data_IF_000177536439
#
_entry.id   IF_000177536439
#
_cell.length_a   1.000
_cell.length_b   1.000
_cell.length_c   1.000
_cell.angle_alpha   90.00
_cell.angle_beta   90.00
_cell.angle_gamma   90.00
#
_symmetry.space_group_name_H-M   'P 1'
#
loop_
_entity.id
_entity.type
_entity.pdbx_description
1 polymer ?
#
# COMPACT_ATOMS: atom_id res chain seq x y z
N UNK A 1 -10.65 -13.85 0.49
CA UNK A 1 -9.92 -12.77 0.01
C UNK A 1 -9.49 -11.79 1.32
N UNK A 2 -8.47 -11.74 1.24
CA UNK A 2 -7.80 -10.94 2.43
C UNK A 2 -7.10 -9.67 1.61
N UNK A 3 -7.34 -8.01 2.58
CA UNK A 3 -6.57 -6.67 2.01
C UNK A 3 -5.73 -6.82 3.24
N UNK A 4 -4.78 -6.59 3.05
CA UNK A 4 -3.82 -5.79 3.93
C UNK A 4 -2.91 -4.60 4.11
N UNK A 5 -3.53 -3.47 4.27
CA UNK A 5 -2.75 -1.91 4.10
C UNK A 5 -1.78 -1.99 5.48
N UNK A 6 -0.71 -2.21 5.42
CA UNK A 6 0.60 -2.26 6.19
C UNK A 6 1.28 -1.26 6.01
N UNK A 7 1.62 -0.21 7.47
CA UNK A 7 2.86 0.45 7.38
C UNK A 7 3.99 -0.07 8.19
N UNK A 8 5.52 0.18 7.19
CA UNK A 8 6.38 -0.03 8.15
C UNK A 8 7.18 1.34 8.49
N UNK A 9 7.55 1.14 10.30
CA UNK A 9 8.41 2.42 9.94
C UNK A 9 9.91 1.96 11.00
N UNK A 10 10.61 3.09 10.26
CA UNK A 10 12.30 2.34 11.06
C UNK A 10 12.34 4.09 11.22
N UNK A 11 13.30 4.02 12.92
CA UNK A 11 13.55 5.34 13.18
C UNK A 11 12.28 6.10 13.54
N UNK A 12 11.63 6.09 14.30
CA UNK A 12 10.35 6.84 14.45
C UNK A 12 9.65 6.61 13.04
N UNK A 13 9.60 8.23 12.57
CA UNK A 13 8.78 8.32 11.10
C UNK A 13 9.92 8.79 9.60
N UNK A 14 11.19 8.85 10.64
CA UNK A 14 12.23 9.20 9.36
C UNK A 14 11.99 8.48 7.89
N UNK A 15 11.77 7.00 8.33
CA UNK A 15 11.75 5.88 6.71
C UNK A 15 10.30 5.31 7.27
N UNK A 16 9.41 5.32 6.40
CA UNK A 16 8.20 5.10 6.55
C UNK A 16 7.97 4.14 5.13
N UNK A 17 7.34 3.27 5.13
CA UNK A 17 6.64 2.22 4.04
C UNK A 17 5.72 2.27 4.13
N UNK A 18 4.85 2.32 3.33
CA UNK A 18 3.53 1.57 2.84
C UNK A 18 3.02 0.64 1.97
N UNK A 19 2.46 -0.31 2.08
CA UNK A 19 2.11 -1.25 1.60
C UNK A 19 0.58 -2.06 1.60
N UNK A 20 0.32 -2.35 0.35
CA UNK A 20 -0.85 -2.63 0.58
C UNK A 20 -1.02 -4.45 -0.04
N UNK A 21 -1.30 -5.18 0.40
CA UNK A 21 -1.40 -6.72 -0.04
C UNK A 21 -2.64 -7.37 -0.77
N UNK A 22 -2.87 -7.82 -1.09
CA UNK A 22 -4.00 -8.15 -2.45
C UNK A 22 -4.02 -10.01 -1.94
N UNK A 23 -5.06 -10.56 -1.46
CA UNK A 23 -4.70 -11.71 -1.10
C UNK A 23 -5.50 -12.79 -1.41
N UNK A 24 -5.54 -13.87 -2.27
CA UNK A 24 -6.66 -14.44 -2.69
C UNK A 24 -5.75 -16.04 -2.26
N UNK A 25 -6.61 -17.03 -1.52
CA UNK A 25 -6.64 -18.36 -1.27
C UNK A 25 -4.95 -18.26 -1.00
N UNK A 26 -4.75 -17.39 0.10
CA UNK A 26 -3.34 -17.17 0.84
C UNK A 26 -2.14 -16.83 -0.07
N UNK A 27 -2.66 -17.09 -1.07
CA UNK A 27 -1.21 -16.05 -2.34
C UNK A 27 -1.84 -14.93 -2.55
N UNK A 28 -0.68 -14.04 -2.65
CA UNK A 28 -0.35 -12.48 -2.81
C UNK A 28 -0.72 -12.42 -4.60
N UNK A 29 -1.76 -11.52 -4.62
CA UNK A 29 -1.79 -11.57 -6.37
C UNK A 29 -1.76 -9.92 -7.05
N UNK A 30 -1.68 -9.29 -5.85
CA UNK A 30 -1.41 -7.67 -6.20
C UNK A 30 -0.68 -7.09 -5.56
N UNK A 31 0.08 -6.16 -5.29
CA UNK A 31 0.72 -5.15 -4.07
C UNK A 31 0.86 -3.51 -4.80
N UNK A 32 0.43 -2.68 -3.56
CA UNK A 32 1.01 -1.53 -4.09
C UNK A 32 2.14 -1.58 -2.69
N UNK A 33 3.69 -0.67 -3.60
CA UNK A 33 4.24 -0.14 -2.26
C UNK A 33 4.85 1.31 -2.66
N UNK A 34 4.41 1.93 -1.51
CA UNK A 34 5.46 2.83 -1.92
C UNK A 34 6.81 2.99 -2.03
N UNK A 35 7.88 2.29 -2.09
CA UNK A 35 8.97 2.38 -3.05
C UNK A 35 8.87 2.13 -4.20
N UNK A 36 7.85 1.59 -4.89
CA UNK A 36 7.53 1.28 -6.45
C UNK A 36 6.43 2.97 -7.00
N UNK A 37 5.71 3.39 -6.10
CA UNK A 37 4.72 4.27 -6.32
C UNK A 37 3.92 3.83 -6.83
N UNK A 38 3.24 2.42 -7.65
CA UNK A 38 2.36 1.61 -8.40
C UNK A 38 2.00 0.79 -7.70
N UNK A 39 1.06 0.14 -8.12
CA UNK A 39 0.67 -1.55 -8.32
C UNK A 39 1.40 -2.55 -8.84
N UNK A 40 1.67 -3.41 -8.81
CA UNK A 40 2.36 -4.57 -9.01
C UNK A 40 1.89 -6.00 -9.00
N UNK A 41 1.52 -6.54 -10.17
CA UNK A 41 0.84 -7.80 -9.76
C UNK A 41 2.13 -9.07 -9.57
N UNK A 42 1.46 -9.34 -8.07
CA UNK A 42 3.22 -10.27 -7.78
C UNK A 42 2.80 -12.12 -8.47
N UNK A 43 1.67 -12.45 -9.13
CA UNK A 43 0.88 -13.84 -9.77
C UNK A 43 0.81 -12.37 -11.04
N UNK A 44 0.69 -14.05 -12.18
CA UNK A 44 -0.11 -13.49 -13.20
C UNK A 44 -1.53 -12.80 -12.98
N UNK A 45 -2.30 -13.92 -12.19
CA UNK A 45 -3.40 -13.39 -11.73
C UNK A 45 -3.87 -11.36 -11.74
N UNK A 46 -2.72 -11.37 -10.64
CA UNK A 46 -2.89 -10.09 -10.64
C UNK A 46 -2.63 -9.04 -11.25
N UNK A 47 -2.49 -9.31 -12.58
CA UNK A 47 -2.17 -7.95 -14.08
C UNK A 47 -3.03 -7.18 -14.62
N UNK A 48 -4.90 -7.98 -14.58
CA UNK A 48 -5.63 -7.06 -15.20
C UNK A 48 -6.16 -6.04 -13.98
N UNK A 49 -5.95 -6.26 -12.56
CA UNK A 49 -5.98 -5.60 -11.68
C UNK A 49 -4.81 -4.58 -11.70
N UNK A 50 -3.22 -4.89 -11.59
CA UNK A 50 -2.70 -3.84 -11.69
C UNK A 50 -2.76 -3.03 -12.39
N UNK A 51 -2.89 -3.39 -13.77
CA UNK A 51 -3.08 -2.39 -14.87
C UNK A 51 -4.50 -1.07 -14.58
N UNK A 52 -5.14 -2.41 -14.33
CA UNK A 52 -6.52 -0.92 -14.00
C UNK A 52 -6.66 -0.14 -13.05
N UNK A 53 -5.94 -0.80 -12.13
CA UNK A 53 -5.55 0.61 -10.40
C UNK A 53 -4.52 1.50 -11.13
N UNK A 54 -3.51 1.11 -11.89
CA UNK A 54 -2.42 2.30 -12.44
C UNK A 54 -2.81 3.29 -13.39
N UNK A 55 -4.28 3.03 -13.92
CA UNK A 55 -5.07 3.95 -15.27
C UNK A 55 -5.58 4.86 -14.38
N UNK A 56 -5.98 4.39 -13.22
CA UNK A 56 -6.94 5.38 -12.55
C UNK A 56 -6.27 6.44 -11.74
N UNK A 57 -5.37 7.76 -12.25
CA UNK A 57 -4.62 8.47 -11.90
C UNK A 57 -5.30 9.55 -10.16
N UNK A 58 -6.20 9.31 -10.42
CA UNK A 58 -6.89 9.64 -8.82
C UNK A 58 -6.66 9.15 -7.98
N UNK A 59 -7.10 7.25 -7.80
CA UNK A 59 -6.97 6.61 -7.22
C UNK A 59 -5.36 6.63 -6.51
N UNK A 60 -4.53 6.49 -7.91
CA UNK A 60 -2.96 6.24 -7.49
C UNK A 60 -2.36 7.37 -6.96
N UNK A 61 -2.94 8.64 -6.82
CA UNK A 61 -2.44 9.34 -6.32
C UNK A 61 -2.93 9.76 -4.73
N UNK A 62 -4.05 9.46 -4.44
CA UNK A 62 -4.58 8.87 -3.53
C UNK A 62 -3.37 8.20 -2.57
N UNK A 63 -3.51 7.17 -3.28
CA UNK A 63 -2.59 5.81 -2.29
C UNK A 63 -1.42 6.09 -2.33
N UNK A 64 -0.70 7.06 -3.22
CA UNK A 64 0.69 7.32 -2.80
C UNK A 64 0.98 8.23 -1.55
N UNK A 65 -0.30 8.74 -1.30
CA UNK A 65 0.04 9.94 0.04
C UNK A 65 -0.60 9.18 1.42
N UNK A 66 -1.07 7.63 0.85
CA UNK A 66 -1.44 7.52 2.53
C UNK A 66 -0.59 6.62 3.30
N UNK A 67 1.12 6.71 2.63
CA UNK A 67 2.17 6.78 3.48
C UNK A 67 2.20 8.50 4.66
N UNK A 68 1.89 9.49 4.64
CA UNK A 68 1.45 10.23 5.06
C UNK A 68 -0.17 10.36 6.15
N UNK A 69 -0.69 9.97 5.25
CA UNK A 69 -2.47 10.65 5.95
C UNK A 69 -2.77 8.99 6.22
N UNK A 70 -2.52 7.98 6.70
CA UNK A 70 -2.79 6.54 7.03
C UNK A 70 -1.51 6.21 8.01
N UNK A 71 0.20 6.02 7.57
CA UNK A 71 0.96 5.52 8.24
C UNK A 71 1.54 6.71 9.33
N UNK A 72 2.14 7.86 8.60
CA UNK A 72 2.29 9.03 9.38
C UNK A 72 1.07 9.19 11.05
N UNK A 73 -0.12 9.92 10.16
CA UNK A 73 -0.79 10.17 10.58
C UNK A 73 -1.45 9.71 12.21
N UNK A 74 -1.50 7.87 11.58
CA UNK A 74 -1.59 6.52 12.63
C UNK A 74 -0.40 6.54 13.95
N UNK A 75 0.22 7.02 13.35
CA UNK A 75 1.88 6.52 14.42
C UNK A 75 1.73 7.90 15.51
N UNK A 76 1.68 9.05 15.05
CA UNK A 76 0.85 9.90 15.91
C UNK A 76 0.00 9.91 16.66
N UNK A 77 -1.00 9.57 16.16
CA UNK A 77 -2.21 9.42 17.35
C UNK A 77 -1.67 9.03 18.06
N UNK A 78 -1.12 7.13 17.75
CA UNK A 78 -0.90 6.32 18.83
C UNK A 78 0.05 6.98 19.77
N UNK A 79 1.17 7.75 19.19
CA UNK A 79 1.97 8.87 20.37
C UNK A 79 1.22 9.37 21.69
N UNK A 80 -0.08 9.55 21.46
CA UNK A 80 -1.09 10.74 21.87
C UNK A 80 -1.73 9.97 22.50
N UNK A 81 -2.22 8.47 22.58
CA UNK A 81 -3.00 7.63 23.21
C UNK A 81 -2.12 6.74 24.11
#
# INVERSE_FOLDING_TARGET
VQFKGLCYFTNGTERVRYVTRYIYNQEENVRFDSDWDEYRAVTPLGRPDAEYWNSQKDILERVRAEVDRVCRNNYQAELIT
#
